data_IF_471882580068
#
_entry.id   IF_471882580068
#
_cell.length_a   1.000
_cell.length_b   1.000
_cell.length_c   1.000
_cell.angle_alpha   90.00
_cell.angle_beta   90.00
_cell.angle_gamma   90.00
#
_symmetry.space_group_name_H-M   'P 1'
#
loop_
_entity.id
_entity.type
_entity.pdbx_description
1 polymer ?
#
# COMPACT_ATOMS: atom_id res chain seq x y z
N UNK A 1 -25.35 -51.83 0.71
CA UNK A 1 -24.76 -51.19 -0.74
C UNK A 1 -25.08 -49.78 -0.42
N UNK A 2 -24.06 -49.00 -1.31
CA UNK A 2 -24.36 -47.54 -1.42
C UNK A 2 -25.46 -46.83 -2.10
N UNK A 3 -26.12 -45.96 -1.09
CA UNK A 3 -27.14 -45.57 -1.50
C UNK A 3 -26.83 -43.98 -1.75
N UNK A 4 -27.01 -43.70 -2.79
CA UNK A 4 -27.15 -41.56 -2.73
C UNK A 4 -28.31 -41.12 -3.19
N UNK A 5 -29.20 -39.90 -3.22
CA UNK A 5 -29.69 -38.80 -3.72
C UNK A 5 -29.34 -38.41 -4.65
N UNK A 6 -29.39 -38.65 -5.95
CA UNK A 6 -28.74 -37.66 -7.01
C UNK A 6 -29.50 -36.90 -7.25
N UNK A 7 -29.76 -35.71 -6.56
CA UNK A 7 -30.64 -34.51 -7.30
C UNK A 7 -29.39 -33.84 -8.82
N UNK A 8 -30.46 -33.80 -9.75
CA UNK A 8 -30.08 -33.02 -10.50
C UNK A 8 -29.56 -31.71 -10.17
N UNK A 9 -28.70 -30.77 -9.80
CA UNK A 9 -28.50 -29.55 -9.94
C UNK A 9 -28.15 -28.60 -11.55
N UNK A 10 -28.62 -27.67 -11.48
CA UNK A 10 -28.34 -26.99 -12.70
C UNK A 10 -26.94 -26.84 -12.94
N UNK A 11 -26.34 -27.29 -14.28
CA UNK A 11 -24.78 -26.83 -14.29
C UNK A 11 -23.98 -28.13 -14.05
N UNK A 12 -24.29 -29.25 -13.02
CA UNK A 12 -23.40 -30.51 -12.61
C UNK A 12 -24.12 -31.36 -13.04
N UNK A 13 -22.89 -32.10 -13.65
CA UNK A 13 -23.40 -33.30 -14.42
C UNK A 13 -23.29 -34.76 -12.97
N UNK A 14 -24.47 -35.91 -13.67
CA UNK A 14 -24.74 -36.49 -12.29
C UNK A 14 -23.29 -37.82 -12.32
N UNK A 15 -22.40 -37.83 -12.67
CA UNK A 15 -21.10 -38.81 -12.23
C UNK A 15 -20.14 -37.50 -11.30
N UNK A 16 -20.02 -36.70 -11.73
CA UNK A 16 -19.56 -35.32 -10.75
C UNK A 16 -20.36 -35.77 -9.08
N UNK A 17 -21.54 -35.24 -8.95
CA UNK A 17 -22.45 -35.34 -8.11
C UNK A 17 -22.12 -36.83 -7.52
N UNK A 18 -21.98 -38.03 -8.05
CA UNK A 18 -21.67 -39.18 -7.56
C UNK A 18 -20.52 -39.74 -6.83
N UNK A 19 -19.72 -38.81 -8.06
CA UNK A 19 -18.14 -39.00 -7.35
C UNK A 19 -17.85 -37.86 -6.10
N UNK A 20 -18.68 -36.99 -5.96
CA UNK A 20 -18.47 -36.61 -4.67
C UNK A 20 -19.36 -36.86 -3.35
N UNK A 21 -19.88 -37.99 -3.54
CA UNK A 21 -20.85 -38.45 -2.65
C UNK A 21 -19.95 -39.50 -2.18
N UNK A 22 -18.90 -40.41 -3.27
CA UNK A 22 -18.35 -41.29 -2.47
C UNK A 22 -17.05 -40.55 -1.89
N UNK A 23 -16.79 -39.94 -2.98
CA UNK A 23 -15.13 -39.15 -1.92
C UNK A 23 -15.58 -38.23 -0.86
N UNK A 24 -16.51 -37.92 0.13
CA UNK A 24 -17.10 -37.27 0.86
C UNK A 24 -17.25 -38.64 2.33
N UNK A 25 -17.81 -40.06 1.94
CA UNK A 25 -18.02 -40.92 2.47
C UNK A 25 -16.23 -41.58 2.55
N UNK A 26 -15.65 -41.67 2.01
CA UNK A 26 -14.20 -41.71 2.20
C UNK A 26 -13.76 -40.95 3.46
N UNK A 27 -13.39 -39.76 2.78
CA UNK A 27 -13.01 -38.44 3.70
C UNK A 27 -13.33 -38.41 5.20
N UNK A 28 -14.65 -38.86 5.21
CA UNK A 28 -15.52 -39.01 6.79
C UNK A 28 -15.17 -40.04 7.16
N UNK A 29 -14.42 -41.13 6.53
CA UNK A 29 -14.00 -42.46 7.27
C UNK A 29 -15.74 -43.41 6.99
N UNK A 30 -16.77 -43.27 6.66
CA UNK A 30 -17.64 -43.73 6.60
C UNK A 30 -17.52 -45.01 5.19
N UNK A 31 -16.66 -44.73 4.35
CA UNK A 31 -15.98 -45.89 3.42
C UNK A 31 -14.48 -46.35 4.03
N UNK A 32 -14.42 -47.64 4.64
CA UNK A 32 -13.27 -47.55 5.10
C UNK A 32 -11.69 -47.77 4.20
N UNK A 33 -10.70 -47.48 4.35
CA UNK A 33 -9.49 -48.01 3.71
C UNK A 33 -9.44 -49.71 3.53
N UNK A 34 -9.21 -50.13 2.25
CA UNK A 34 -9.73 -51.26 1.95
C UNK A 34 -10.52 -51.74 1.69
N UNK A 35 -11.63 -51.12 1.98
CA UNK A 35 -13.15 -51.58 1.63
C UNK A 35 -13.33 -51.76 0.17
N UNK A 36 -13.97 -53.07 -0.44
CA UNK A 36 -14.51 -52.70 -1.40
C UNK A 36 -15.96 -52.43 -1.88
N UNK A 37 -15.39 -51.64 -2.94
CA UNK A 37 -16.59 -50.63 -3.60
C UNK A 37 -17.82 -51.96 -4.65
N UNK A 38 -18.71 -51.26 -4.89
CA UNK A 38 -19.68 -52.10 -5.71
C UNK A 38 -19.49 -52.01 -7.27
N UNK A 39 -19.47 -52.95 -7.98
CA UNK A 39 -18.92 -53.34 -9.21
C UNK A 39 -19.72 -51.83 -10.08
N UNK A 40 -19.16 -51.42 -11.08
CA UNK A 40 -19.98 -50.22 -11.75
C UNK A 40 -21.44 -50.51 -12.48
N UNK A 41 -21.60 -52.41 -12.56
CA UNK A 41 -23.18 -52.39 -13.12
C UNK A 41 -23.72 -52.64 -12.08
N UNK A 42 -23.55 -53.06 -10.39
CA UNK A 42 -24.37 -53.18 -9.75
C UNK A 42 -24.74 -51.68 -8.92
N UNK A 43 -23.61 -50.98 -8.87
CA UNK A 43 -24.05 -49.44 -8.48
C UNK A 43 -25.27 -48.81 -9.52
N UNK A 44 -24.61 -49.05 -10.72
CA UNK A 44 -25.66 -48.29 -11.70
C UNK A 44 -26.98 -48.82 -11.59
N UNK A 45 -27.06 -49.92 -11.06
CA UNK A 45 -28.60 -50.91 -11.06
C UNK A 45 -29.16 -50.28 -9.73
N UNK A 46 -28.49 -50.36 -8.86
CA UNK A 46 -28.92 -49.65 -7.43
C UNK A 46 -29.68 -48.33 -7.20
N UNK A 47 -28.73 -47.78 -8.24
CA UNK A 47 -28.74 -46.06 -8.01
C UNK A 47 -29.91 -45.70 -9.31
N UNK A 48 -29.95 -46.50 -10.21
CA UNK A 48 -30.92 -45.88 -11.37
C UNK A 48 -30.18 -44.84 -12.01
N UNK A 49 -29.23 -45.07 -12.60
CA UNK A 49 -28.22 -44.11 -13.37
C UNK A 49 -27.47 -45.04 -14.21
N UNK A 50 -26.96 -43.76 -15.27
CA UNK A 50 -26.56 -45.01 -16.51
C UNK A 50 -25.09 -45.35 -16.21
N UNK A 51 -24.88 -46.59 -16.73
CA UNK A 51 -22.94 -47.34 -15.95
C UNK A 51 -21.97 -46.34 -17.05
N UNK A 52 -21.92 -45.43 -17.69
CA UNK A 52 -21.16 -43.99 -17.96
C UNK A 52 -21.36 -43.44 -16.83
N UNK A 53 -22.09 -43.15 -16.16
CA UNK A 53 -22.17 -41.97 -15.08
C UNK A 53 -21.26 -42.63 -13.65
N UNK A 54 -21.46 -43.88 -13.31
CA UNK A 54 -20.40 -44.51 -12.37
C UNK A 54 -19.07 -44.73 -12.83
N UNK A 55 -18.91 -45.24 -14.22
CA UNK A 55 -17.72 -45.55 -14.90
C UNK A 55 -16.60 -43.40 -14.63
N UNK A 56 -17.76 -42.56 -15.46
CA UNK A 56 -16.76 -41.32 -14.86
C UNK A 56 -16.67 -41.29 -13.34
N UNK A 57 -17.51 -41.16 -12.65
CA UNK A 57 -17.12 -41.10 -11.29
C UNK A 57 -16.10 -42.00 -10.37
N UNK A 58 -16.35 -43.15 -11.10
CA UNK A 58 -15.36 -44.23 -10.24
C UNK A 58 -13.81 -43.86 -11.37
N UNK A 59 -12.98 -43.24 -12.34
CA UNK A 59 -12.39 -42.82 -12.78
C UNK A 59 -11.67 -41.93 -12.42
N UNK A 60 -12.63 -40.67 -12.17
CA UNK A 60 -12.30 -39.74 -11.38
C UNK A 60 -11.78 -40.15 -10.03
N UNK A 61 -12.46 -40.84 -9.31
CA UNK A 61 -11.81 -41.21 -7.85
C UNK A 61 -10.39 -42.22 -8.07
N UNK A 62 -10.42 -42.76 -8.56
CA UNK A 62 -8.94 -43.38 -9.37
C UNK A 62 -7.86 -42.57 -9.94
N UNK A 63 -7.91 -41.60 -10.71
CA UNK A 63 -7.00 -40.75 -11.01
C UNK A 63 -6.51 -39.73 -10.23
N UNK A 64 -7.26 -39.24 -8.85
CA UNK A 64 -7.11 -38.50 -7.78
C UNK A 64 -6.89 -39.86 -6.40
N UNK A 65 -6.61 -40.72 -6.80
CA UNK A 65 -6.29 -41.78 -5.72
C UNK A 65 -6.69 -42.07 -4.75
N UNK A 66 -8.24 -41.78 -4.28
CA UNK A 66 -9.21 -42.29 -3.53
C UNK A 66 -9.63 -43.88 -3.71
N UNK A 67 -9.34 -44.44 -4.93
CA UNK A 67 -9.48 -46.00 -4.63
C UNK A 67 -8.33 -46.33 -6.11
N UNK A 68 -8.27 -47.92 -5.38
CA UNK A 68 -7.85 -48.58 -6.37
C UNK A 68 -8.84 -49.34 -7.17
N UNK A 69 -7.76 -49.78 -8.24
CA UNK A 69 -8.75 -50.62 -8.99
C UNK A 69 -7.51 -52.09 -9.06
N UNK A 70 -7.95 -53.21 -9.05
CA UNK A 70 -7.44 -54.57 -8.97
C UNK A 70 -8.19 -55.50 -9.67
N UNK A 71 -7.39 -55.84 -10.82
CA UNK A 71 -8.02 -56.29 -11.81
C UNK A 71 -8.74 -57.62 -11.86
N UNK A 72 -9.87 -58.00 -12.27
CA UNK A 72 -10.90 -59.14 -12.25
C UNK A 72 -11.32 -59.27 -10.47
N UNK A 73 -10.92 -58.64 -9.94
CA UNK A 73 -11.18 -57.98 -8.30
C UNK A 73 -12.65 -57.40 -7.89
N UNK A 74 -12.23 -56.17 -8.24
CA UNK A 74 -12.61 -54.81 -8.35
C UNK A 74 -12.08 -53.45 -7.86
N UNK A 75 -13.08 -52.59 -7.19
CA UNK A 75 -12.38 -51.51 -6.56
C UNK A 75 -12.36 -51.44 -5.26
N UNK A 76 -11.20 -50.81 -4.87
CA UNK A 76 -11.26 -50.83 -3.19
C UNK A 76 -10.96 -49.43 -2.46
N UNK A 77 -11.56 -48.48 -1.81
CA UNK A 77 -10.79 -47.69 -0.93
C UNK A 77 -9.01 -47.61 -0.73
N UNK A 78 -9.00 -46.95 -1.24
CA UNK A 78 -7.81 -46.22 -0.38
C UNK A 78 -6.94 -45.69 0.80
N UNK A 79 -6.06 -45.69 1.42
CA UNK A 79 -5.94 -45.16 2.82
C UNK A 79 -5.51 -43.79 2.48
N UNK A 80 -6.49 -42.66 2.75
CA UNK A 80 -6.25 -41.31 2.80
C UNK A 80 -5.80 -40.69 3.80
N UNK A 81 -4.61 -40.29 3.94
CA UNK A 81 -4.17 -39.77 5.30
C UNK A 81 -4.90 -38.45 5.60
N UNK A 82 -6.22 -38.82 6.50
CA UNK A 82 -7.10 -37.79 7.05
C UNK A 82 -6.47 -36.37 7.50
N UNK A 83 -6.25 -35.51 6.34
CA UNK A 83 -6.25 -34.20 7.25
C UNK A 83 -7.54 -33.98 7.59
N UNK A 84 -7.12 -33.99 9.10
CA UNK A 84 -8.50 -33.41 10.15
C UNK A 84 -8.42 -32.42 9.72
N UNK A 85 -9.74 -32.16 8.81
CA UNK A 85 -9.91 -30.46 8.69
C UNK A 85 -10.92 -29.99 10.34
N UNK A 86 -10.30 -29.77 10.98
CA UNK A 86 -10.99 -29.06 12.38
C UNK A 86 -11.82 -28.21 11.53
N UNK A 87 -13.02 -28.09 11.90
CA UNK A 87 -13.55 -27.26 11.07
C UNK A 87 -13.07 -25.54 11.85
N UNK A 88 -12.57 -25.11 10.69
CA UNK A 88 -12.27 -23.73 11.02
C UNK A 88 -13.30 -23.33 11.53
N UNK A 89 -13.72 -22.60 12.64
CA UNK A 89 -14.29 -21.65 13.04
C UNK A 89 -13.95 -20.48 12.81
N UNK A 90 -14.15 -19.93 11.50
CA UNK A 90 -14.53 -18.61 11.06
C UNK A 90 -15.46 -18.31 12.23
N UNK A 91 -15.03 -17.53 13.37
CA UNK A 91 -15.35 -16.27 13.70
C UNK A 91 -15.35 -15.33 12.21
N UNK A 92 -16.54 -15.41 12.08
CA UNK A 92 -17.02 -13.86 11.20
C UNK A 92 -17.44 -12.94 12.28
N UNK A 93 -16.04 -13.11 13.00
CA UNK A 93 -15.66 -11.22 13.17
C UNK A 93 -15.77 -10.56 11.60
N UNK A 94 -17.15 -10.11 11.73
CA UNK A 94 -17.72 -8.65 10.86
C UNK A 94 -17.53 -7.79 12.23
N UNK A 95 -16.54 -7.31 12.44
CA UNK A 95 -16.00 -5.99 12.89
C UNK A 95 -16.58 -5.11 11.89
N UNK A 96 -17.74 -4.82 12.29
CA UNK A 96 -18.49 -4.06 12.06
C UNK A 96 -17.55 -2.98 12.60
N UNK A 97 -16.62 -2.14 11.48
CA UNK A 97 -16.20 -0.69 12.11
C UNK A 97 -17.07 0.41 12.45
N UNK A 98 -16.70 0.63 13.91
CA UNK A 98 -18.35 2.09 13.94
C UNK A 98 -17.59 2.79 12.79
N UNK A 99 -18.56 3.54 12.61
CA UNK A 99 -19.32 4.71 11.38
C UNK A 99 -17.98 5.78 11.93
N UNK A 100 -16.92 5.64 11.78
CA UNK A 100 -16.27 6.12 12.15
C UNK A 100 -15.47 7.30 10.90
N UNK A 101 -15.79 8.56 10.91
CA UNK A 101 -14.50 9.59 10.19
C UNK A 101 -13.18 9.32 10.46
N UNK A 102 -12.12 8.85 9.93
CA UNK A 102 -10.87 9.17 10.12
C UNK A 102 -10.01 9.82 9.13
N UNK A 103 -9.62 10.76 10.29
CA UNK A 103 -9.03 11.57 9.64
C UNK A 103 -7.42 11.76 9.43
N UNK A 104 -6.80 10.54 10.29
CA UNK A 104 -5.45 9.86 10.52
C UNK A 104 -5.32 8.93 8.78
N UNK A 105 -6.55 8.35 8.34
CA UNK A 105 -6.38 7.51 7.23
C UNK A 105 -6.15 8.36 5.81
N UNK A 106 -5.75 7.59 5.23
CA UNK A 106 -5.19 7.79 3.56
C UNK A 106 -6.11 7.29 2.67
N UNK A 107 -6.93 7.89 2.33
CA UNK A 107 -7.49 7.04 1.23
C UNK A 107 -7.86 7.55 0.00
N UNK A 108 -7.84 6.78 -0.99
CA UNK A 108 -8.24 7.44 -2.78
C UNK A 108 -9.38 7.80 -2.39
N UNK A 109 -9.87 8.96 -2.53
CA UNK A 109 -11.03 10.13 -2.57
C UNK A 109 -11.54 9.67 -3.96
N UNK A 110 -11.06 9.12 -5.11
CA UNK A 110 -11.64 8.87 -6.35
C UNK A 110 -10.53 8.27 -7.31
N UNK A 111 -10.52 6.78 -6.83
CA UNK A 111 -9.58 6.60 -8.14
C UNK A 111 -10.67 6.29 -9.68
N UNK A 112 -9.59 5.93 -11.04
CA UNK A 112 -9.98 6.33 -12.01
C UNK A 112 -10.79 4.76 -12.57
N UNK A 113 -11.71 4.03 -11.96
CA UNK A 113 -12.20 3.24 -12.17
C UNK A 113 -12.12 2.39 -13.73
N UNK A 114 -13.00 3.41 -14.29
CA UNK A 114 -13.59 3.01 -15.69
C UNK A 114 -12.28 3.25 -16.81
N UNK A 115 -11.38 4.00 -16.39
CA UNK A 115 -10.31 4.64 -17.54
C UNK A 115 -9.19 3.30 -17.17
N UNK A 116 -8.69 2.97 -15.64
CA UNK A 116 -7.80 1.69 -15.57
C UNK A 116 -8.47 0.16 -15.91
N UNK A 117 -9.69 0.22 -15.99
CA UNK A 117 -10.37 -1.28 -16.36
C UNK A 117 -10.26 -1.37 -17.89
N UNK A 118 -10.32 -0.16 -18.33
CA UNK A 118 -9.99 -0.19 -19.56
C UNK A 118 -8.93 -0.16 -20.10
N UNK A 119 -7.63 0.46 -19.67
CA UNK A 119 -6.50 0.11 -20.30
C UNK A 119 -6.16 -1.00 -19.71
N UNK A 120 -6.40 -2.23 -18.60
CA UNK A 120 -6.22 -3.30 -18.09
C UNK A 120 -6.40 -4.18 -19.61
N UNK A 121 -7.70 -3.83 -19.73
CA UNK A 121 -8.63 -4.72 -20.77
C UNK A 121 -7.20 -4.72 -21.79
N UNK A 122 -7.30 -3.10 -22.47
CA UNK A 122 -6.21 -3.16 -23.66
C UNK A 122 -4.61 -4.09 -23.39
N UNK A 123 -4.19 -3.73 -22.19
CA UNK A 123 -2.72 -4.10 -22.20
C UNK A 123 -2.94 -5.99 -22.28
N UNK A 124 -4.14 -6.58 -21.76
CA UNK A 124 -4.27 -7.96 -21.58
C UNK A 124 -4.50 -8.50 -23.01
N UNK A 125 -5.26 -7.60 -24.18
CA UNK A 125 -4.87 -7.89 -25.64
C UNK A 125 -3.95 -7.81 -25.77
N UNK A 126 -3.49 -6.69 -26.17
CA UNK A 126 -2.17 -6.37 -26.62
C UNK A 126 -1.02 -7.42 -26.52
N UNK A 127 -0.80 -7.06 -25.37
CA UNK A 127 0.10 -8.24 -24.64
C UNK A 127 0.36 -9.64 -24.63
N UNK A 128 -0.64 -10.21 -24.50
CA UNK A 128 -1.14 -11.64 -24.24
C UNK A 128 -0.25 -12.38 -23.33
N UNK A 129 0.61 -13.32 -24.18
CA UNK A 129 1.30 -14.21 -23.28
C UNK A 129 2.65 -13.79 -22.88
N UNK A 130 3.21 -12.00 -23.01
CA UNK A 130 4.65 -11.49 -22.72
C UNK A 130 3.58 -10.88 -21.52
N UNK A 131 2.66 -10.92 -20.95
CA UNK A 131 2.96 -10.32 -19.57
C UNK A 131 3.08 -11.40 -18.57
N UNK A 132 3.16 -12.86 -19.23
CA UNK A 132 3.31 -13.94 -17.79
C UNK A 132 4.76 -13.56 -18.02
N UNK A 133 5.66 -12.95 -18.71
CA UNK A 133 7.38 -13.40 -18.45
C UNK A 133 7.63 -12.28 -17.54
N UNK A 134 8.78 -12.77 -16.57
CA UNK A 134 9.28 -11.89 -15.92
C UNK A 134 9.43 -11.20 -16.15
N UNK A 135 9.49 -9.53 -15.68
CA UNK A 135 9.66 -8.26 -15.94
C UNK A 135 11.30 -7.70 -15.46
N UNK A 136 12.06 -7.20 -16.25
CA UNK A 136 13.48 -6.69 -15.96
C UNK A 136 13.14 -6.38 -14.32
N UNK A 137 13.84 -6.43 -13.54
CA UNK A 137 14.55 -6.58 -11.73
C UNK A 137 14.58 -5.16 -11.37
N UNK A 138 14.77 -4.23 -12.40
CA UNK A 138 14.53 -2.54 -12.26
C UNK A 138 12.99 -2.24 -12.15
N UNK A 139 11.96 -3.35 -12.82
CA UNK A 139 10.77 -3.51 -13.40
C UNK A 139 10.85 -3.01 -14.52
N UNK A 140 9.46 -2.83 -15.09
CA UNK A 140 9.04 -2.78 -16.52
C UNK A 140 9.97 -1.18 -17.26
N UNK A 141 11.03 -1.62 -18.55
CA UNK A 141 11.61 -0.28 -19.01
C UNK A 141 10.36 1.01 -19.39
N UNK A 142 9.35 0.15 -20.07
CA UNK A 142 8.11 1.44 -20.62
C UNK A 142 7.65 2.33 -19.68
N UNK A 143 7.76 1.50 -17.97
CA UNK A 143 6.75 2.11 -16.97
C UNK A 143 8.26 3.40 -16.26
N UNK A 144 9.38 2.76 -16.53
CA UNK A 144 10.87 3.40 -16.08
C UNK A 144 10.55 4.78 -16.98
N UNK A 145 10.73 4.71 -18.19
CA UNK A 145 10.42 5.89 -19.35
C UNK A 145 9.40 6.43 -19.10
N UNK A 146 7.72 6.24 -18.67
CA UNK A 146 6.67 6.67 -18.61
C UNK A 146 6.95 7.68 -17.32
N UNK A 147 7.72 7.22 -16.22
CA UNK A 147 8.70 7.89 -15.11
C UNK A 147 9.14 8.79 -15.22
N UNK A 148 10.28 8.65 -15.37
CA UNK A 148 11.47 9.67 -16.38
C UNK A 148 10.70 11.29 -17.08
N UNK A 149 9.46 10.61 -18.17
CA UNK A 149 8.94 11.77 -18.70
C UNK A 149 7.89 12.56 -17.35
N UNK A 150 6.78 12.19 -16.74
CA UNK A 150 6.26 12.30 -15.78
C UNK A 150 6.92 13.57 -15.02
N UNK A 151 8.45 12.80 -13.97
CA UNK A 151 9.11 13.83 -13.36
C UNK A 151 10.06 15.19 -14.09
N UNK A 152 10.48 14.85 -15.42
CA UNK A 152 10.91 15.97 -16.30
C UNK A 152 9.48 16.79 -16.36
N UNK A 153 7.99 16.40 -17.14
CA UNK A 153 7.33 17.71 -17.20
C UNK A 153 6.35 18.18 -15.71
N UNK A 154 6.87 17.29 -14.84
CA UNK A 154 5.73 17.74 -13.23
C UNK A 154 6.89 18.52 -12.21
N UNK A 155 8.26 17.84 -12.41
CA UNK A 155 9.06 18.22 -11.68
C UNK A 155 10.09 18.90 -11.91
N UNK A 156 10.29 18.91 -13.45
CA UNK A 156 12.04 19.55 -13.69
C UNK A 156 13.15 18.80 -13.93
N UNK A 157 12.83 17.45 -13.37
CA UNK A 157 13.50 16.30 -13.39
C UNK A 157 14.36 15.97 -14.42
N UNK A 158 15.20 16.20 -14.68
CA UNK A 158 15.65 15.10 -15.99
C UNK A 158 16.81 13.91 -14.92
N UNK A 159 15.75 12.66 -15.43
CA UNK A 159 16.40 11.32 -15.09
C UNK A 159 17.04 10.32 -15.78
N UNK A 160 17.58 9.66 -15.70
CA UNK A 160 17.92 8.27 -17.11
C UNK A 160 17.19 7.54 -16.15
N UNK A 161 15.98 6.71 -17.36
CA UNK A 161 15.10 5.59 -16.94
C UNK A 161 15.87 4.35 -16.32
N UNK A 162 17.27 4.18 -16.89
CA UNK A 162 18.22 3.26 -16.67
C UNK A 162 18.47 3.35 -15.02
N UNK A 163 18.24 4.60 -13.73
CA UNK A 163 18.36 4.83 -12.89
C UNK A 163 17.28 4.76 -11.79
N UNK A 164 16.04 4.40 -12.48
CA UNK A 164 14.67 3.98 -12.08
C UNK A 164 14.62 2.69 -11.71
N UNK A 165 14.34 2.64 -10.21
CA UNK A 165 13.97 1.22 -9.26
C UNK A 165 12.37 0.99 -9.15
N UNK A 166 11.77 0.03 -9.65
CA UNK A 166 10.23 0.48 -9.24
C UNK A 166 9.84 -0.99 -7.94
N UNK A 167 9.14 -0.78 -7.01
CA UNK A 167 8.83 -1.82 -5.70
C UNK A 167 7.56 -1.56 -5.28
N UNK A 168 7.17 -2.54 -4.61
CA UNK A 168 5.72 -2.83 -4.24
C UNK A 168 5.49 -2.37 -3.14
N UNK A 169 5.64 -0.80 -3.13
CA UNK A 169 5.42 -0.05 -1.90
C UNK A 169 6.99 0.94 -1.10
N UNK A 170 6.77 2.16 -0.55
CA UNK A 170 7.97 2.49 0.01
C UNK A 170 8.85 1.72 0.84
N UNK A 171 7.86 0.77 1.61
CA UNK A 171 8.48 -0.22 2.32
C UNK A 171 9.35 -1.33 2.16
N UNK A 172 8.97 -1.81 1.23
CA UNK A 172 10.39 -2.60 0.08
C UNK A 172 11.38 -1.85 -0.15
N UNK A 173 11.32 -0.85 -0.73
CA UNK A 173 11.97 0.26 -1.33
C UNK A 173 13.17 0.60 0.06
N UNK A 174 12.52 1.13 1.09
CA UNK A 174 13.58 1.20 2.22
C UNK A 174 14.38 0.55 2.87
N UNK A 175 13.56 -1.43 2.67
CA UNK A 175 14.39 -2.42 3.08
C UNK A 175 15.66 -2.41 2.26
N UNK A 176 15.05 -2.54 0.50
CA UNK A 176 16.54 -2.53 -0.08
C UNK A 176 17.35 -1.57 -0.54
N UNK A 177 17.43 0.10 -0.15
CA UNK A 177 18.08 0.75 0.42
C UNK A 177 19.01 1.13 1.52
N UNK A 178 18.38 0.09 2.74
CA UNK A 178 19.09 -0.15 4.12
C UNK A 178 20.44 -1.14 3.51
N UNK A 179 20.19 -2.09 2.53
CA UNK A 179 20.94 -3.01 2.08
C UNK A 179 21.75 -2.46 0.98
N UNK A 180 21.53 -1.48 0.36
CA UNK A 180 22.26 -0.74 -0.51
C UNK A 180 23.48 0.00 -0.17
N UNK A 181 22.96 1.07 0.60
CA UNK A 181 23.77 1.90 1.77
C UNK A 181 24.48 1.53 3.30
N UNK A 182 23.97 0.07 3.35
CA UNK A 182 24.76 -0.81 4.94
C UNK A 182 24.26 -0.38 5.68
N UNK A 183 23.95 -1.64 6.52
CA UNK A 183 23.00 -1.86 7.98
C UNK A 183 23.97 -1.03 9.14
N UNK A 184 25.15 -1.05 9.21
CA UNK A 184 26.46 -0.08 9.94
C UNK A 184 26.16 1.69 9.73
N UNK A 185 25.99 2.16 8.97
CA UNK A 185 25.32 3.30 9.11
C UNK A 185 24.80 3.87 9.66
N UNK A 186 24.54 4.96 10.39
CA UNK A 186 23.52 5.85 11.39
C UNK A 186 22.82 6.72 10.63
N UNK A 187 21.77 6.41 10.52
CA UNK A 187 19.98 7.03 9.94
C UNK A 187 19.99 7.75 10.70
N UNK A 188 19.45 9.28 10.10
CA UNK A 188 18.83 10.49 10.70
C UNK A 188 17.81 10.11 10.11
N UNK A 189 16.52 10.42 10.91
CA UNK A 189 15.19 10.18 10.45
C UNK A 189 14.24 11.80 11.15
N UNK A 190 13.77 12.64 10.34
CA UNK A 190 12.91 13.96 10.70
C UNK A 190 11.94 13.61 12.23
N UNK A 191 12.47 13.85 13.17
CA UNK A 191 11.35 14.14 14.24
C UNK A 191 11.02 15.55 14.89
N UNK A 192 9.49 16.09 14.83
CA UNK A 192 8.35 14.71 14.98
C UNK A 192 8.59 13.98 13.18
N UNK A 193 7.93 12.87 13.05
CA UNK A 193 8.04 12.17 11.79
C UNK A 193 7.60 10.83 11.49
N UNK A 194 7.10 10.25 10.34
CA UNK A 194 6.59 9.18 10.13
C UNK A 194 7.35 7.81 11.06
N UNK A 195 6.69 7.55 11.70
CA UNK A 195 7.30 6.61 12.93
C UNK A 195 7.71 5.57 12.23
N UNK A 196 6.67 4.57 10.89
CA UNK A 196 6.78 3.57 10.41
C UNK A 196 8.29 3.53 9.94
N UNK A 197 8.85 4.34 8.85
CA UNK A 197 10.49 4.92 8.42
C UNK A 197 11.11 4.52 9.79
N UNK A 198 11.24 4.99 10.83
CA UNK A 198 12.36 4.26 11.89
C UNK A 198 12.19 3.01 12.14
N UNK A 199 10.67 2.51 12.26
CA UNK A 199 10.81 0.74 12.76
C UNK A 199 10.97 0.04 11.49
N UNK A 200 10.84 0.34 10.37
CA UNK A 200 11.56 -0.30 9.42
C UNK A 200 13.17 -0.05 9.30
N UNK A 201 13.33 0.56 9.42
CA UNK A 201 14.87 0.76 10.02
C UNK A 201 15.76 0.05 10.82
N UNK A 202 14.76 -0.18 12.23
CA UNK A 202 15.33 -1.14 13.20
C UNK A 202 14.77 -2.22 13.02
N UNK A 203 13.70 -2.36 11.93
CA UNK A 203 13.33 -4.18 11.99
C UNK A 203 14.14 -4.73 10.99
N UNK A 204 14.84 -3.85 10.15
CA UNK A 204 16.40 -4.00 9.37
C UNK A 204 17.49 -4.65 9.86
N UNK A 205 17.76 -3.63 10.95
CA UNK A 205 18.51 -3.69 11.63
C UNK A 205 19.44 -2.19 11.85
N UNK A 206 18.97 -1.02 11.10
CA UNK A 206 19.81 0.08 11.03
C UNK A 206 19.78 0.58 12.07
N UNK A 207 20.89 1.83 12.28
CA UNK A 207 20.72 2.86 14.03
C UNK A 207 20.00 4.20 13.27
N UNK A 208 19.21 3.88 13.82
CA UNK A 208 18.38 5.58 13.64
C UNK A 208 18.63 6.57 15.15
N UNK A 209 18.67 7.71 14.87
CA UNK A 209 18.92 8.99 15.61
C UNK A 209 17.59 9.88 14.68
N UNK A 210 17.31 10.81 16.06
CA UNK A 210 16.27 11.96 15.44
C UNK A 210 16.53 13.12 14.60
N UNK A 211 16.11 13.24 13.67
CA UNK A 211 16.86 14.88 12.95
C UNK A 211 15.66 16.10 13.50
N UNK A 212 15.85 16.77 14.55
CA UNK A 212 15.09 17.44 14.90
C UNK A 212 14.79 18.66 13.83
N UNK A 213 13.31 18.73 13.75
CA UNK A 213 13.18 20.50 13.23
C UNK A 213 13.19 21.31 13.30
N UNK A 214 13.68 22.33 12.86
CA UNK A 214 13.25 24.15 13.01
C UNK A 214 12.45 24.58 12.24
N UNK A 215 11.57 25.83 12.25
CA UNK A 215 11.19 26.64 11.51
C UNK A 215 11.29 26.18 10.04
N UNK A 216 12.69 25.77 9.90
CA UNK A 216 13.00 25.40 8.47
C UNK A 216 13.33 24.19 7.86
N UNK A 217 13.34 23.20 8.55
CA UNK A 217 13.29 21.68 8.34
C UNK A 217 14.38 21.46 9.37
N UNK A 218 15.13 20.30 8.38
CA UNK A 218 16.62 19.68 9.71
C UNK A 218 17.65 20.75 9.43
N UNK A 219 17.91 20.72 10.65
CA UNK A 219 19.38 21.61 10.41
C UNK A 219 20.83 20.48 10.59
N UNK A 220 21.25 20.96 9.33
CA UNK A 220 22.74 20.22 9.09
C UNK A 220 23.65 20.14 10.65
N UNK A 221 23.75 21.57 11.23
CA UNK A 221 24.80 21.01 12.01
C UNK A 221 24.20 20.53 12.94
N UNK A 222 22.90 20.03 13.96
CA UNK A 222 22.70 18.80 14.21
C UNK A 222 22.93 17.33 13.99
N UNK A 223 22.95 17.22 12.76
CA UNK A 223 23.17 15.66 12.05
C UNK A 223 24.41 15.10 12.87
N UNK A 224 25.35 15.69 13.27
CA UNK A 224 26.38 14.51 14.08
C UNK A 224 27.21 14.05 12.98
N UNK A 225 27.29 12.73 13.32
CA UNK A 225 27.88 11.43 12.74
C UNK A 225 26.83 10.53 11.59
N UNK A 226 25.46 11.39 11.27
CA UNK A 226 24.69 10.64 10.70
C UNK A 226 25.86 10.94 9.50
N UNK A 227 25.01 9.01 8.37
CA UNK A 227 25.68 9.31 7.25
C UNK A 227 24.49 9.45 6.07
N UNK A 228 23.25 9.06 6.95
CA UNK A 228 22.14 8.82 5.56
C UNK A 228 21.34 9.69 5.85
N UNK A 229 20.58 10.84 5.54
CA UNK A 229 19.25 11.77 6.32
C UNK A 229 18.04 11.52 5.35
N UNK A 230 16.92 11.15 6.12
CA UNK A 230 16.08 11.20 5.32
C UNK A 230 15.11 12.04 5.51
N UNK A 231 14.65 12.62 4.62
CA UNK A 231 13.77 13.46 4.87
C UNK A 231 12.72 13.95 3.97
N UNK A 232 11.24 14.58 3.55
CA UNK A 232 10.62 14.75 3.33
C UNK A 232 10.49 16.22 2.66
N UNK A 233 11.34 17.10 1.85
CA UNK A 233 11.48 18.76 2.54
C UNK A 233 10.27 19.15 1.55
N UNK A 234 9.78 18.83 0.55
CA UNK A 234 8.84 19.29 -0.21
C UNK A 234 6.99 19.61 0.45
N UNK A 235 7.43 18.33 1.30
CA UNK A 235 6.02 18.68 2.68
C UNK A 235 6.79 17.59 3.58
N UNK A 236 6.84 18.18 4.64
CA UNK A 236 7.16 17.22 5.72
C UNK A 236 5.58 17.18 6.67
N UNK A 237 5.37 15.57 6.98
CA UNK A 237 4.65 14.85 7.22
C UNK A 237 5.31 14.35 8.95
N UNK A 238 4.35 15.27 10.11
CA UNK A 238 2.96 15.78 10.02
C UNK A 238 3.41 17.22 9.72
N UNK A 239 4.37 18.33 10.29
CA UNK A 239 3.90 19.88 10.49
C UNK A 239 3.51 20.41 9.13
N UNK A 240 3.35 19.54 8.21
CA UNK A 240 3.28 20.76 6.89
C UNK A 240 4.44 21.38 6.11
N UNK A 241 5.70 21.47 7.16
CA UNK A 241 6.88 23.07 6.40
C UNK A 241 6.93 22.11 5.61
N UNK A 242 7.77 23.10 5.15
CA UNK A 242 8.16 23.25 3.37
C UNK A 242 9.73 23.70 3.57
N UNK A 243 10.75 22.78 3.54
CA UNK A 243 12.12 23.18 3.80
C UNK A 243 12.76 24.17 2.58
N UNK A 244 13.08 25.43 2.70
CA UNK A 244 13.15 26.32 1.94
C UNK A 244 14.78 25.99 1.08
N UNK A 245 14.74 26.74 0.23
CA UNK A 245 15.76 26.52 -1.03
C UNK A 245 17.26 26.37 -0.15
N UNK A 246 17.77 27.82 0.73
CA UNK A 246 18.60 27.82 1.32
C UNK A 246 19.02 26.54 2.06
N UNK A 247 18.05 25.83 3.16
CA UNK A 247 18.19 24.81 4.11
C UNK A 247 18.34 23.69 3.07
N UNK A 248 18.07 23.67 1.69
CA UNK A 248 17.82 22.28 1.12
C UNK A 248 19.74 22.25 0.45
N UNK A 249 20.02 23.45 0.21
CA UNK A 249 21.67 23.68 -0.42
C UNK A 249 22.43 23.51 0.97
N UNK A 250 21.98 23.93 2.27
CA UNK A 250 22.89 23.62 3.11
C UNK A 250 22.72 21.91 3.59
N UNK A 251 21.72 21.15 3.44
CA UNK A 251 21.81 19.64 3.36
C UNK A 251 22.65 19.41 2.08
N UNK A 252 22.77 19.47 0.88
CA UNK A 252 23.23 19.26 0.10
C UNK A 252 25.13 19.70 0.32
N UNK A 253 25.45 20.44 0.67
CA UNK A 253 26.71 20.91 1.48
C UNK A 253 27.40 20.02 2.27
N UNK A 254 26.54 19.79 3.42
CA UNK A 254 26.51 19.16 4.26
C UNK A 254 26.99 17.16 3.88
N UNK A 255 25.95 16.78 2.76
CA UNK A 255 26.06 15.27 2.35
C UNK A 255 27.76 15.31 1.25
N UNK A 256 28.09 16.77 1.11
CA UNK A 256 29.19 16.36 0.24
C UNK A 256 30.55 16.44 0.72
N UNK A 257 30.34 17.06 2.56
CA UNK A 257 31.60 16.85 3.64
C UNK A 257 32.37 15.20 3.33
N UNK A 258 31.05 14.46 3.31
CA UNK A 258 31.92 13.16 3.63
C UNK A 258 31.35 12.00 2.30
N UNK A 259 31.94 11.31 1.55
CA UNK A 259 31.89 10.64 0.20
C UNK A 259 30.70 9.19 0.56
N UNK A 260 30.84 8.76 2.15
CA UNK A 260 29.83 7.97 2.61
C UNK A 260 28.37 8.48 3.25
N UNK A 261 28.30 9.68 2.87
CA UNK A 261 27.03 10.88 3.15
C UNK A 261 25.94 10.51 1.88
N UNK A 262 24.41 10.37 2.30
CA UNK A 262 23.72 10.80 1.33
C UNK A 262 22.49 10.92 1.96
N UNK A 263 20.97 11.83 1.27
CA UNK A 263 19.84 12.13 1.69
C UNK A 263 18.92 11.02 0.54
N UNK A 264 17.64 10.62 1.84
CA UNK A 264 16.90 10.17 0.93
C UNK A 264 15.88 11.13 0.95
N UNK A 265 15.40 11.61 -0.19
CA UNK A 265 14.17 13.02 -0.46
C UNK A 265 13.43 12.07 -0.62
N UNK A 266 12.40 11.95 0.25
CA UNK A 266 10.66 10.84 0.24
C UNK A 266 9.81 11.92 -0.19
N UNK A 267 8.91 11.96 -1.83
CA UNK A 267 8.36 13.10 -2.13
C UNK A 267 6.97 12.76 -2.19
N UNK A 268 6.75 12.19 -1.58
CA UNK A 268 4.78 11.48 -1.21
C UNK A 268 3.97 12.28 -1.64
N UNK A 269 3.68 13.35 -2.19
CA UNK A 269 2.60 13.92 -1.87
C UNK A 269 2.53 15.09 -2.72
N UNK A 270 3.72 15.55 -3.46
CA UNK A 270 4.21 16.84 -4.46
C UNK A 270 3.00 17.17 -5.67
N UNK A 271 2.54 16.10 -5.99
CA UNK A 271 1.37 16.39 -6.87
C UNK A 271 0.18 17.35 -6.04
N UNK A 272 -0.02 17.44 -5.15
CA UNK A 272 -1.39 17.98 -3.98
C UNK A 272 -1.24 19.34 -3.38
N UNK A 273 -0.07 20.15 -4.01
CA UNK A 273 0.13 21.14 -3.31
C UNK A 273 -0.84 22.23 -4.15
N UNK A 274 -1.65 22.90 -3.07
CA UNK A 274 -2.74 24.30 -3.62
C UNK A 274 -1.87 26.06 -3.59
N UNK A 275 -0.84 26.08 -3.09
CA UNK A 275 -0.25 26.96 -3.16
C UNK A 275 1.11 27.39 -4.40
N UNK A 276 1.24 28.76 -4.66
CA UNK A 276 2.70 28.55 -5.74
C UNK A 276 3.68 27.97 -6.57
N UNK A 277 4.48 28.04 -7.10
CA UNK A 277 5.24 27.24 -8.04
C UNK A 277 5.81 26.01 -6.71
N UNK A 278 5.70 25.05 -7.56
CA UNK A 278 6.45 24.28 -6.55
C UNK A 278 8.09 24.29 -6.28
N UNK A 279 8.75 24.28 -5.07
CA UNK A 279 9.89 24.35 -5.46
C UNK A 279 10.56 23.27 -6.39
N UNK A 280 11.65 23.15 -6.34
CA UNK A 280 12.52 22.32 -7.25
C UNK A 280 12.72 21.00 -6.18
N UNK A 281 12.89 19.42 -6.44
CA UNK A 281 13.56 18.64 -6.00
C UNK A 281 14.79 19.03 -5.29
N UNK A 282 15.22 18.48 -4.39
CA UNK A 282 16.91 18.35 -3.97
C UNK A 282 17.45 17.53 -5.05
N UNK A 283 17.12 16.20 -5.37
CA UNK A 283 17.59 15.39 -6.36
C UNK A 283 17.95 16.54 -7.64
N UNK A 284 17.11 17.33 -7.90
CA UNK A 284 17.56 18.49 -9.21
C UNK A 284 18.29 19.44 -9.28
N UNK A 285 18.65 19.47 -7.80
CA UNK A 285 19.86 20.41 -7.63
C UNK A 285 21.32 19.64 -7.09
N UNK A 286 20.99 18.34 -7.00
CA UNK A 286 22.25 18.17 -6.57
C UNK A 286 23.37 17.59 -7.58
N UNK A 287 24.46 17.92 -7.97
CA UNK A 287 25.59 17.79 -9.23
C UNK A 287 26.13 16.69 -8.96
N UNK A 288 26.25 16.21 -7.11
CA UNK A 288 27.44 14.97 -6.94
C UNK A 288 26.90 13.42 -6.85
N UNK A 289 25.63 13.38 -6.74
CA UNK A 289 24.91 12.28 -6.69
C UNK A 289 24.90 12.22 -4.85
N UNK A 290 24.98 12.76 -4.55
CA UNK A 290 24.07 12.74 -3.32
C UNK A 290 22.74 12.39 -2.87
N UNK A 291 21.95 12.20 -3.53
CA UNK A 291 20.35 12.71 -3.58
C UNK A 291 19.96 11.28 -3.50
N UNK A 292 19.37 10.57 -3.19
CA UNK A 292 18.45 9.53 -3.89
C UNK A 292 16.78 10.37 -3.51
N UNK A 293 15.96 10.45 -4.72
CA UNK A 293 14.98 10.57 -5.03
C UNK A 293 13.82 9.13 -4.79
N UNK A 294 12.48 9.47 -3.87
CA UNK A 294 11.63 8.61 -3.57
C UNK A 294 10.08 9.33 -3.81
N UNK A 295 9.60 8.24 -4.70
CA UNK A 295 7.98 8.55 -4.58
C UNK A 295 6.93 7.49 -4.41
N UNK A 296 5.67 7.80 -4.27
CA UNK A 296 4.44 6.28 -4.33
C UNK A 296 3.16 6.77 -5.07
N UNK A 297 2.71 6.37 -6.09
CA UNK A 297 1.80 5.71 -6.11
C UNK A 297 0.29 6.08 -5.42
N UNK A 298 0.81 5.96 -3.86
CA UNK A 298 0.16 5.43 -3.23
C UNK A 298 -1.14 6.36 -3.01
N UNK A 299 -0.71 7.82 -2.76
CA UNK A 299 -1.36 8.54 -2.78
C UNK A 299 -2.38 9.28 -3.83
N UNK A 300 -1.62 9.33 -4.72
CA UNK A 300 -1.96 9.64 -6.42
C UNK A 300 -3.15 9.17 -6.74
N UNK A 301 -3.19 7.71 -6.32
CA UNK A 301 -3.51 6.57 -6.89
C UNK A 301 -4.51 5.81 -6.08
N UNK A 302 -4.57 4.84 -5.28
CA UNK A 302 -4.77 4.19 -4.15
C UNK A 302 -4.14 3.77 -3.57
N UNK A 303 -3.65 3.35 -2.00
CA UNK A 303 -2.79 3.04 -1.20
C UNK A 303 -2.57 1.15 -1.61
N UNK A 304 -3.87 0.89 -2.17
CA UNK A 304 -3.84 -0.37 -2.55
C UNK A 304 -2.84 -0.84 -3.94
N UNK A 305 -3.00 -0.03 -4.73
CA UNK A 305 -2.19 -0.66 -5.98
C UNK A 305 -0.54 -0.35 -5.97
N UNK A 306 -0.30 -0.43 -4.50
CA UNK A 306 1.43 -0.71 -4.61
C UNK A 306 2.19 -0.26 -5.34
N UNK A 307 2.51 0.67 -6.18
CA UNK A 307 3.55 1.10 -6.91
C UNK A 307 4.41 2.46 -6.42
N UNK A 308 5.10 1.93 -5.88
CA UNK A 308 6.28 3.23 -5.55
C UNK A 308 7.90 3.14 -6.93
N UNK A 309 8.61 4.25 -6.77
CA UNK A 309 10.01 4.05 -6.61
C UNK A 309 10.53 4.85 -6.57
N UNK A 310 11.94 4.42 -6.74
CA UNK A 310 13.32 5.45 -6.20
C UNK A 310 14.31 5.56 -7.80
N UNK A 311 14.78 6.92 -7.73
CA UNK A 311 15.78 7.23 -8.80
C UNK A 311 17.19 7.01 -7.58
N UNK A 312 17.89 6.79 -8.56
CA UNK A 312 19.45 6.04 -7.33
C UNK A 312 20.47 6.68 -8.23
N UNK A 313 21.42 7.61 -7.90
CA UNK A 313 22.77 8.49 -8.48
C UNK A 313 23.09 7.04 -9.19
N UNK A 314 24.07 7.47 -10.41
CA UNK A 314 24.44 6.80 -11.33
C UNK A 314 25.56 5.34 -10.10
N UNK A 315 26.13 6.23 -9.37
CA UNK A 315 27.47 5.44 -8.88
C UNK A 315 26.30 3.93 -7.74
N UNK A 316 25.37 4.41 -6.99
CA UNK A 316 24.63 4.09 -6.26
C UNK A 316 23.83 2.82 -7.23
N UNK A 317 23.33 3.01 -8.40
CA UNK A 317 22.71 2.53 -9.40
C UNK A 317 23.43 1.29 -9.68
N UNK A 318 24.88 1.27 -10.42
CA UNK A 318 26.31 0.62 -10.40
C UNK A 318 26.19 -0.81 -9.25
N UNK A 319 26.37 0.16 -8.12
CA UNK A 319 26.07 -0.89 -7.04
C UNK A 319 25.13 -1.80 -7.14
N UNK A 320 24.04 -0.92 -6.87
CA UNK A 320 22.76 -2.25 -7.20
C UNK A 320 23.15 -3.12 -7.93
N UNK A 321 22.99 -3.00 -9.21
CA UNK A 321 23.25 -3.87 -10.00
C UNK A 321 24.15 -5.12 -9.94
N UNK A 322 25.49 -4.73 -9.33
CA UNK A 322 26.51 -5.52 -8.71
C UNK A 322 25.89 -6.20 -7.54
N UNK A 323 25.58 -5.96 -6.75
CA UNK A 323 25.26 -6.31 -5.49
C UNK A 323 23.37 -6.66 -5.16
N UNK A 324 22.97 -6.29 -5.29
CA UNK A 324 21.18 -6.47 -5.45
C UNK A 324 20.54 -6.63 -6.83
N UNK A 325 21.54 -6.25 -7.27
CA UNK A 325 20.67 -6.75 -9.08
C UNK A 325 19.38 -8.11 -9.29
N UNK A 326 20.03 -9.18 -8.29
CA UNK A 326 19.42 -10.21 -8.65
C UNK A 326 18.01 -10.15 -7.96
N UNK A 327 17.30 -9.42 -7.11
CA UNK A 327 16.19 -9.30 -6.84
C UNK A 327 15.35 -9.16 -7.83
N UNK A 328 14.32 -9.83 -7.99
CA UNK A 328 12.55 -9.81 -8.90
C UNK A 328 12.19 -8.55 -8.41
N UNK A 329 11.60 -8.03 -9.95
CA UNK A 329 10.48 -6.93 -9.35
C UNK A 329 9.28 -7.42 -9.09
N UNK A 330 9.06 -6.95 -7.68
CA UNK A 330 7.88 -6.71 -6.77
C UNK A 330 6.58 -6.53 -7.08
N UNK A 331 6.75 -5.70 -8.18
CA UNK A 331 5.25 -5.34 -9.14
C UNK A 331 4.93 -5.98 -10.11
N UNK A 332 3.47 -6.74 -10.13
CA UNK A 332 3.45 -7.38 -11.38
C UNK A 332 3.42 -6.81 -12.69
N UNK A 333 3.57 -7.60 -14.15
CA UNK A 333 3.74 -7.25 -14.80
C UNK A 333 2.41 -6.31 -15.56
N UNK A 334 1.21 -6.84 -15.46
CA UNK A 334 -0.05 -6.36 -15.48
C UNK A 334 -0.15 -4.92 -15.30
N UNK A 335 -0.26 -4.72 -13.98
CA UNK A 335 -0.08 -3.45 -13.56
C UNK A 335 0.73 -1.91 -13.65
N UNK A 336 2.29 -2.82 -13.70
CA UNK A 336 3.23 -1.80 -14.65
C UNK A 336 2.98 -1.80 -15.91
N UNK A 337 2.39 -2.25 -17.03
CA UNK A 337 2.22 -2.14 -18.14
C UNK A 337 1.01 -0.85 -18.34
N UNK A 338 -0.09 -1.42 -16.87
CA UNK A 338 -1.37 -0.48 -17.23
C UNK A 338 -1.21 0.75 -16.73
N UNK A 339 -0.16 0.91 -15.72
CA UNK A 339 0.55 2.07 -15.43
C UNK A 339 0.83 2.84 -16.12
N UNK A 340 2.06 2.28 -16.95
CA UNK A 340 2.88 3.11 -17.82
C UNK A 340 2.01 3.48 -19.08
N UNK A 341 0.93 2.82 -19.22
CA UNK A 341 -0.21 3.49 -20.43
C UNK A 341 -0.93 4.54 -19.98
N UNK A 342 -1.39 4.60 -18.41
CA UNK A 342 -2.19 5.18 -17.73
C UNK A 342 -1.10 6.77 -17.66
N UNK A 343 0.45 7.40 -17.56
CA UNK A 343 1.05 7.97 -17.31
C UNK A 343 1.26 8.43 -18.91
N UNK A 344 1.63 7.54 -19.86
CA UNK A 344 1.48 8.11 -21.12
C UNK A 344 1.03 8.56 -21.85
N UNK A 345 -0.83 8.17 -21.77
CA UNK A 345 -1.97 8.66 -22.58
C UNK A 345 -1.96 10.18 -21.94
N UNK A 346 -1.72 10.72 -20.69
CA UNK A 346 -1.83 11.87 -20.12
C UNK A 346 -2.98 11.56 -19.15
N UNK A 347 -4.03 10.26 -18.93
CA UNK A 347 -4.70 10.34 -17.87
C UNK A 347 -4.47 10.59 -16.50
N UNK A 348 -3.02 10.38 -15.91
CA UNK A 348 -2.73 10.24 -14.80
C UNK A 348 -2.78 11.86 -14.73
N UNK A 349 -2.28 12.68 -15.05
CA UNK A 349 -2.55 14.47 -15.57
C UNK A 349 -3.76 14.77 -15.33
N UNK A 350 -4.77 14.28 -16.13
CA UNK A 350 -6.06 14.86 -16.15
C UNK A 350 -6.57 13.99 -14.70
N UNK A 351 -6.37 13.28 -14.06
CA UNK A 351 -6.76 12.45 -12.79
C UNK A 351 -6.25 13.36 -11.50
N UNK A 352 -4.76 13.58 -11.56
CA UNK A 352 -4.26 14.58 -10.50
C UNK A 352 -5.20 15.82 -10.53
N UNK A 353 -5.20 16.53 -11.75
CA UNK A 353 -6.04 17.69 -12.02
C UNK A 353 -7.61 18.06 -11.38
N UNK A 354 -8.06 16.28 -11.04
CA UNK A 354 -9.26 16.39 -10.88
C UNK A 354 -9.18 16.33 -9.27
N UNK A 355 -7.91 15.97 -8.63
CA UNK A 355 -8.03 15.49 -7.10
C UNK A 355 -7.77 16.45 -6.87
N UNK A 356 -6.99 17.45 -7.10
CA UNK A 356 -6.84 18.80 -6.23
C UNK A 356 -7.58 19.49 -6.62
N UNK A 357 -8.67 19.56 -7.56
CA UNK A 357 -9.78 20.71 -7.77
C UNK A 357 -10.77 19.95 -6.20
N UNK A 358 -11.09 18.51 -6.36
CA UNK A 358 -11.77 17.61 -5.10
C UNK A 358 -10.88 17.91 -3.52
N UNK A 359 -9.64 17.31 -3.25
CA UNK A 359 -8.91 18.01 -2.07
C UNK A 359 -8.73 19.46 -1.61
N UNK A 360 -9.06 20.41 -2.86
CA UNK A 360 -9.08 21.92 -2.23
C UNK A 360 -10.71 21.90 -1.84
N UNK A 361 -11.55 21.36 -2.48
CA UNK A 361 -12.80 21.52 -1.73
C UNK A 361 -12.87 21.58 -0.22
N UNK A 362 -12.58 20.00 -0.10
CA UNK A 362 -12.47 19.54 1.05
C UNK A 362 -11.98 20.11 1.90
N UNK A 363 -10.39 20.57 1.72
CA UNK A 363 -9.64 21.66 2.62
C UNK A 363 -10.43 22.86 2.76
N UNK A 364 -11.36 23.46 2.16
CA UNK A 364 -12.11 25.06 2.07
C UNK A 364 -13.39 24.47 2.89
N UNK A 365 -13.70 23.68 2.68
CA UNK A 365 -14.93 22.90 3.67
C UNK A 365 -14.63 22.68 4.99
N UNK A 366 -13.48 22.25 5.13
CA UNK A 366 -13.35 22.00 6.34
C UNK A 366 -12.86 23.25 7.28
N UNK A 367 -11.87 24.29 6.54
CA UNK A 367 -11.87 25.22 6.67
C UNK A 367 -13.14 26.26 7.36
N UNK A 368 -13.88 26.14 6.39
CA UNK A 368 -15.09 26.44 6.97
C UNK A 368 -15.49 26.28 8.12
N UNK A 369 -16.12 24.98 8.15
CA UNK A 369 -16.58 24.30 9.38
C UNK A 369 -15.98 24.37 10.66
N UNK A 370 -14.23 24.77 10.87
CA UNK A 370 -13.50 25.37 11.53
C UNK A 370 -14.19 26.48 12.27
N UNK A 371 -14.02 27.52 11.25
CA UNK A 371 -14.33 28.88 11.70
C UNK A 371 -15.39 29.29 12.19
N UNK A 372 -16.51 28.25 11.57
CA UNK A 372 -18.41 28.58 12.06
C UNK A 372 -18.33 28.22 13.27
N UNK A 373 -17.60 26.94 14.06
CA UNK A 373 -17.78 26.08 14.77
C UNK A 373 -17.78 27.41 15.99
N UNK A 374 -18.67 26.64 17.78
CA UNK A 374 -18.91 26.91 18.59
C UNK A 374 -17.16 27.24 19.18
N UNK A 375 -16.40 26.37 19.14
CA UNK A 375 -14.82 26.72 19.84
C UNK A 375 -14.23 27.37 18.50
N UNK A 376 -14.31 28.09 17.25
CA UNK A 376 -13.50 28.52 16.78
C UNK A 376 -12.77 29.55 16.76
N UNK A 377 -13.17 30.44 18.17
CA UNK A 377 -12.00 31.36 18.72
C UNK A 377 -10.78 30.85 19.56
N UNK A 378 -11.24 29.04 19.94
CA UNK A 378 -10.06 28.42 20.86
C UNK A 378 -9.35 27.51 20.12
N UNK A 379 -9.47 27.36 18.30
CA UNK A 379 -8.69 27.27 17.22
C UNK A 379 -8.22 27.63 16.36
N UNK A 380 -6.68 27.55 16.17
CA UNK A 380 -5.36 27.76 15.59
C UNK A 380 -5.41 26.98 14.33
N UNK A 381 -5.60 27.37 12.78
CA UNK A 381 -4.99 26.71 11.99
C UNK A 381 -3.78 27.16 11.31
N UNK A 382 -2.83 25.74 11.43
CA UNK A 382 -1.48 25.93 10.86
C UNK A 382 -1.34 25.63 9.41
N UNK A 383 -0.47 25.61 8.47
CA UNK A 383 -0.39 25.14 7.36
C UNK A 383 -1.04 24.48 6.50
N UNK A 384 -2.42 25.34 6.12
CA UNK A 384 -3.73 24.76 5.70
C UNK A 384 -3.20 24.78 3.80
N UNK A 385 -2.17 25.52 3.29
CA UNK A 385 -1.94 25.21 1.94
C UNK A 385 -0.92 24.58 1.64
N UNK A 386 -0.41 23.56 2.76
CA UNK A 386 0.70 22.85 1.99
C UNK A 386 0.01 21.10 1.99
N UNK A 387 0.22 20.56 0.83
CA UNK A 387 -0.42 19.23 0.67
C UNK A 387 -1.89 18.64 0.99
N UNK A 388 -2.41 17.31 1.83
CA UNK A 388 -3.38 16.60 2.28
C UNK A 388 -3.41 17.01 2.96
N UNK A 389 -2.62 17.72 4.60
CA UNK A 389 -3.18 17.82 5.70
C UNK A 389 -2.94 18.90 6.45
N UNK A 390 -3.57 19.58 7.64
CA UNK A 390 -3.30 20.93 8.17
C UNK A 390 -2.90 20.86 9.34
N UNK A 391 -2.19 21.24 10.56
CA UNK A 391 -2.85 21.31 11.83
C UNK A 391 -3.69 22.31 12.66
N UNK A 392 -4.33 21.54 13.07
CA UNK A 392 -5.25 22.30 14.57
C UNK A 392 -4.79 22.65 15.95
N UNK A 393 -4.38 23.71 15.90
CA UNK A 393 -3.63 23.76 17.91
C UNK A 393 -5.05 24.29 18.17
N UNK A 394 -5.28 23.59 19.80
CA UNK A 394 -6.62 23.52 20.43
C UNK A 394 -6.13 24.02 21.50
N UNK A 395 -6.74 25.73 21.90
CA UNK A 395 -6.58 26.10 23.35
C UNK A 395 -7.82 25.66 24.52
N UNK A 396 -8.16 25.37 24.57
CA UNK A 396 -8.50 24.80 26.05
C UNK A 396 -8.03 24.35 27.16
N UNK A 397 -8.70 24.47 28.36
CA UNK A 397 -8.20 24.43 29.75
C UNK A 397 -8.44 22.99 30.09
N UNK A 398 -8.20 21.57 28.86
CA UNK A 398 -8.14 19.90 29.46
C UNK A 398 -6.76 19.52 28.74
N UNK A 399 -6.72 18.67 28.85
CA UNK A 399 -5.60 17.92 28.56
C UNK A 399 -5.53 17.27 27.33
N UNK A 400 -4.39 17.01 26.77
CA UNK A 400 -4.60 16.42 24.80
C UNK A 400 -5.38 15.11 25.06
N UNK A 401 -5.53 13.90 26.13
CA UNK A 401 -5.84 12.69 26.07
C UNK A 401 -7.60 12.98 26.47
N UNK A 402 -7.95 14.40 26.78
CA UNK A 402 -9.41 14.51 27.07
C UNK A 402 -9.88 14.63 25.89
N UNK A 403 -8.85 15.70 24.92
CA UNK A 403 -9.57 16.32 23.60
C UNK A 403 -10.04 14.98 22.41
N UNK A 404 -9.03 13.80 22.48
CA UNK A 404 -8.73 12.94 21.93
C UNK A 404 -9.66 11.76 21.95
N UNK A 405 -9.81 11.84 23.14
CA UNK A 405 -10.94 10.61 23.65
C UNK A 405 -12.56 11.38 23.28
N UNK A 406 -12.67 12.15 23.41
CA UNK A 406 -13.80 13.65 22.91
C UNK A 406 -14.13 13.17 21.96
N UNK A 407 -13.15 13.43 21.22
CA UNK A 407 -13.36 13.55 19.59
C UNK A 407 -13.45 11.83 19.02
N UNK A 408 -13.26 10.53 19.48
CA UNK A 408 -13.29 9.28 19.22
C UNK A 408 -14.91 9.06 19.76
N UNK A 409 -15.81 9.21 21.15
CA UNK A 409 -16.73 9.47 21.67
C UNK A 409 -17.84 9.79 20.43
N UNK A 410 -17.30 10.96 19.65
CA UNK A 410 -18.57 11.29 18.72
C UNK A 410 -18.26 10.80 17.09
N UNK A 411 -17.12 10.16 17.30
CA UNK A 411 -16.57 9.04 15.62
C UNK A 411 -16.05 9.80 15.04
N UNK A 412 -15.17 10.46 15.45
CA UNK A 412 -13.91 10.94 14.96
C UNK A 412 -12.75 10.06 15.60
N UNK A 413 -11.97 9.69 14.21
CA UNK A 413 -10.18 9.51 14.68
C UNK A 413 -9.53 10.56 13.82
N UNK A 414 -8.54 10.91 15.18
CA UNK A 414 -7.60 12.44 14.59
C UNK A 414 -6.31 11.53 15.75
N UNK A 415 -5.77 12.10 14.99
CA UNK A 415 -4.37 11.99 16.12
C UNK A 415 -3.56 13.43 16.05
N UNK A 416 -3.08 13.60 17.03
CA UNK A 416 -2.21 14.49 18.08
C UNK A 416 -0.81 14.61 16.83
N UNK A 417 -0.07 15.90 16.90
CA UNK A 417 1.40 16.08 16.44
C UNK A 417 2.37 15.31 17.68
N UNK A 418 1.84 15.39 19.16
CA UNK A 418 3.04 15.06 20.04
C UNK A 418 3.06 12.51 19.92
N UNK A 419 2.04 12.42 18.94
CA UNK A 419 2.21 10.81 18.53
C UNK A 419 3.43 10.81 17.33
N UNK A 420 3.40 11.43 16.94
CA UNK A 420 5.11 11.71 15.81
C UNK A 420 6.23 11.83 16.78
N UNK A 421 6.17 12.02 18.00
CA UNK A 421 7.71 11.88 18.60
C UNK A 421 7.97 10.61 19.13
N UNK A 422 9.19 10.56 19.32
CA UNK A 422 9.80 9.10 19.59
C UNK A 422 10.43 9.74 20.75
N UNK A 423 10.93 11.01 21.19
CA UNK A 423 11.73 11.41 22.14
C UNK A 423 11.00 12.31 23.20
N UNK A 424 11.23 13.21 23.67
CA UNK A 424 10.81 14.43 24.42
C UNK A 424 9.44 15.06 23.83
N UNK A 425 8.63 15.04 23.98
CA UNK A 425 7.66 15.58 23.08
C UNK A 425 7.33 17.37 23.80
N UNK A 426 7.56 17.95 22.95
CA UNK A 426 7.97 19.71 22.88
C UNK A 426 6.28 19.88 23.43
N UNK A 427 6.62 21.08 24.33
CA UNK A 427 5.06 21.53 24.91
C UNK A 427 4.27 22.24 23.62
N UNK A 428 5.04 23.08 22.60
CA UNK A 428 4.30 23.58 21.25
C UNK A 428 4.00 22.26 20.86
N UNK A 429 3.95 21.62 21.11
CA UNK A 429 3.53 19.85 20.17
C UNK A 429 2.24 19.19 20.52
N UNK A 430 1.87 19.55 21.50
CA UNK A 430 0.99 18.84 22.76
C UNK A 430 -0.62 20.00 22.20
N UNK A 431 -1.90 19.40 22.06
CA UNK A 431 -3.04 19.92 21.55
C UNK A 431 -2.53 20.33 20.32
N UNK A 432 -2.02 20.13 19.46
CA UNK A 432 -1.78 20.18 18.02
C UNK A 432 -2.38 18.71 17.31
N UNK A 433 -3.41 19.05 16.83
CA UNK A 433 -4.25 17.73 15.87
C UNK A 433 -3.67 17.97 14.65
N UNK A 434 -3.66 16.81 14.32
CA UNK A 434 -3.52 16.83 12.56
C UNK A 434 -4.17 16.30 12.09
N UNK A 435 -4.87 16.87 11.09
CA UNK A 435 -6.12 16.69 10.36
C UNK A 435 -5.77 16.14 8.93
N UNK A 436 -5.57 15.12 8.58
CA UNK A 436 -5.90 14.69 6.93
C UNK A 436 -7.54 14.18 6.65
N UNK A 437 -7.25 15.06 5.35
CA UNK A 437 -8.85 14.88 4.73
C UNK A 437 -7.93 14.23 3.49
N UNK A 438 -6.92 13.29 3.30
CA UNK A 438 -7.20 12.66 2.01
C UNK A 438 -7.63 11.20 1.90
N UNK A 439 -8.61 11.21 3.06
CA UNK A 439 -9.33 9.82 3.09
C UNK A 439 -11.12 10.59 2.75
N UNK A 440 -11.22 11.77 2.74
CA UNK A 440 -12.42 11.88 2.89
C UNK A 440 -13.43 11.76 1.76
N UNK A 441 -14.52 11.13 2.14
CA UNK A 441 -15.72 11.40 0.89
C UNK A 441 -16.70 12.66 1.12
N UNK A 442 -17.24 13.14 -0.10
CA UNK A 442 -18.25 13.95 0.39
C UNK A 442 -19.39 13.46 1.16
N UNK A 443 -19.89 12.21 1.47
CA UNK A 443 -20.91 11.67 2.65
C UNK A 443 -19.81 12.03 4.50
N UNK A 444 -18.43 11.84 4.18
CA UNK A 444 -17.98 12.08 5.37
C UNK A 444 -17.52 13.57 5.66
N UNK A 445 -18.03 14.57 4.55
CA UNK A 445 -17.42 16.10 4.87
C UNK A 445 -19.39 16.45 5.46
N UNK A 446 -20.46 15.88 4.73
CA UNK A 446 -21.65 15.98 4.92
C UNK A 446 -21.78 15.59 6.79
N UNK A 447 -21.66 14.52 7.14
CA UNK A 447 -21.42 14.09 8.97
C UNK A 447 -20.48 14.69 9.60
N UNK A 448 -19.56 15.13 9.09
CA UNK A 448 -18.39 16.19 10.01
C UNK A 448 -19.35 17.54 10.32
N UNK A 449 -20.14 17.93 9.14
CA UNK A 449 -20.56 19.46 9.74
C UNK A 449 -22.04 18.96 10.63
N UNK A 450 -22.72 17.57 10.34
CA UNK A 450 -23.44 17.12 11.87
C UNK A 450 -22.68 17.38 12.66
N UNK A 451 -21.91 16.63 12.64
CA UNK A 451 -21.15 16.56 14.45
C UNK A 451 -20.56 17.56 14.37
N UNK A 452 -20.27 18.71 13.96
CA UNK A 452 -19.31 19.77 14.48
C UNK A 452 -20.76 20.88 15.19
N UNK A 453 -21.73 20.91 14.82
CA UNK A 453 -23.06 21.29 14.90
C UNK A 453 -23.46 21.17 15.83
N UNK A 454 -23.47 20.01 16.48
CA UNK A 454 -24.05 19.70 18.07
C UNK A 454 -22.74 19.95 19.25
N UNK A 455 -21.26 20.23 19.06
CA UNK A 455 -20.73 20.47 19.22
C UNK A 455 -20.68 21.77 19.52
N UNK A 456 -21.38 21.75 21.05
CA UNK A 456 -21.50 23.23 21.80
C UNK A 456 -20.75 23.09 22.75
#
# INVERSE_FOLDING_TARGET
MLTYELKKAPGVPLYEALYRCIRGDILSGKLLPGQKLPSKRALSTNLKVSKITVEGAYSQLLEEGYIRSEEKVGYFVEAVEHAVQQPIHREQTEDLKPDIIDLTANGPAQFPFSVWSKLQREVMLDMGQQLLLSTDNQGLAQLRQAIAEHLAAFRGMQVDPANIIIGAGTDFLYNLLIQLLGRDKLYAVEEPGYSKIRLIYAAAGARCVSAELDGQGVDPAKLQDAQVLHISPSHHFPTGLVTPLTRRQALLSWSREKQDRYIIEDDYDSEFRFAAHPMPAMQSLDSDGKVIYMNSFSKSLAPSIRISYMVLPGALMERFRQTLGFYSCTVPSFEQHTLARFLSHGHFEKHINRMRKFYKMCRDRLMKMLSECSLADRLTIEEENAGLHFLVRVDLPVTEDVILRRCAEVGLGISSLSDYYHGKVPQQARKCLVVNYSGLSQKDLTKLEEILAIIH
#
